data_IF_520782255700
#
_entry.id   IF_520782255700
#
_cell.length_a   1.000
_cell.length_b   1.000
_cell.length_c   1.000
_cell.angle_alpha   90.00
_cell.angle_beta   90.00
_cell.angle_gamma   90.00
#
_symmetry.space_group_name_H-M   'P 1'
#
loop_
_entity.id
_entity.type
_entity.pdbx_description
1 polymer ?
#
# COMPACT_ATOMS: atom_id res chain seq x y z
N UNK A 1 -30.08 19.05 34.02
CA UNK A 1 -28.85 19.23 32.86
C UNK A 1 -29.27 18.45 31.52
N UNK A 2 -30.35 18.59 31.20
CA UNK A 2 -30.48 18.14 29.65
C UNK A 2 -29.40 17.91 28.62
N UNK A 3 -28.44 17.10 28.38
CA UNK A 3 -27.80 16.51 26.68
C UNK A 3 -28.25 17.38 26.05
N UNK A 4 -28.11 18.21 25.71
CA UNK A 4 -28.12 18.64 24.21
C UNK A 4 -28.27 17.54 23.15
N UNK A 5 -28.59 17.23 22.49
CA UNK A 5 -28.77 15.93 21.21
C UNK A 5 -27.67 16.49 20.37
N UNK A 6 -26.76 15.44 20.60
CA UNK A 6 -25.25 15.81 19.72
C UNK A 6 -25.93 15.95 17.73
N UNK A 7 -25.90 17.05 17.34
CA UNK A 7 -26.47 16.72 15.85
C UNK A 7 -25.53 15.52 15.01
N UNK A 8 -26.38 15.07 14.32
CA UNK A 8 -25.63 13.72 13.53
C UNK A 8 -24.62 13.99 12.74
N UNK A 9 -23.55 13.67 13.06
CA UNK A 9 -22.25 14.13 12.60
C UNK A 9 -22.48 13.47 11.26
N UNK A 10 -21.99 15.01 10.09
CA UNK A 10 -21.71 14.34 8.26
C UNK A 10 -20.77 13.37 8.45
N UNK A 11 -21.22 12.30 7.57
CA UNK A 11 -19.76 11.41 7.15
C UNK A 11 -18.58 11.69 6.93
N UNK A 12 -18.58 12.84 6.60
CA UNK A 12 -17.41 14.12 5.85
C UNK A 12 -16.54 13.99 7.14
N UNK A 13 -17.22 14.10 8.29
CA UNK A 13 -16.71 14.46 9.46
C UNK A 13 -15.88 13.03 10.44
N UNK A 14 -16.32 12.06 9.66
CA UNK A 14 -15.64 10.67 10.49
C UNK A 14 -14.51 10.64 9.36
N UNK A 15 -14.85 10.82 8.31
CA UNK A 15 -13.63 10.38 7.19
C UNK A 15 -12.34 11.45 8.02
N UNK A 16 -12.72 12.70 7.64
CA UNK A 16 -11.75 13.80 8.52
C UNK A 16 -11.38 13.34 10.07
N UNK A 17 -12.21 13.14 10.34
CA UNK A 17 -11.55 12.51 12.08
C UNK A 17 -10.51 11.26 11.93
N UNK A 18 -10.54 10.61 11.03
CA UNK A 18 -10.12 8.92 11.00
C UNK A 18 -8.83 9.07 10.27
N UNK A 19 -8.61 9.55 8.98
CA UNK A 19 -7.84 10.29 7.87
C UNK A 19 -6.64 11.17 8.88
N UNK A 20 -6.84 12.24 9.63
CA UNK A 20 -6.62 13.38 10.13
C UNK A 20 -6.29 14.34 8.95
N UNK A 21 -7.22 15.26 8.37
CA UNK A 21 -7.75 15.83 7.80
C UNK A 21 -8.75 17.15 7.97
N UNK A 22 -8.58 18.10 7.67
CA UNK A 22 -9.61 19.02 7.84
C UNK A 22 -10.15 19.71 6.74
N UNK A 23 -11.21 21.22 6.32
CA UNK A 23 -11.70 21.26 4.85
C UNK A 23 -10.69 22.51 4.33
N UNK A 24 -9.53 22.68 4.86
CA UNK A 24 -8.14 23.36 3.96
C UNK A 24 -7.88 22.43 3.76
N UNK A 25 -7.25 21.27 3.91
CA UNK A 25 -6.70 19.90 4.19
C UNK A 25 -7.34 19.80 2.04
N UNK A 26 -8.56 19.48 2.44
CA UNK A 26 -9.70 18.78 1.24
C UNK A 26 -9.33 20.05 -0.01
N UNK A 27 -9.77 21.29 0.58
CA UNK A 27 -9.24 22.20 -0.61
C UNK A 27 -8.05 22.41 -1.51
N UNK A 28 -7.07 22.28 -0.51
CA UNK A 28 -5.63 22.41 -0.97
C UNK A 28 -5.47 21.33 -2.31
N UNK A 29 -5.96 19.84 -1.42
CA UNK A 29 -6.15 18.74 -2.07
C UNK A 29 -6.75 18.70 -3.78
N UNK A 30 -7.98 19.52 -3.51
CA UNK A 30 -8.64 19.44 -4.98
C UNK A 30 -8.10 20.67 -5.54
N UNK A 31 -7.15 21.40 -6.02
CA UNK A 31 -6.30 22.35 -6.65
C UNK A 31 -5.24 21.38 -6.90
N UNK A 32 -4.88 20.09 -6.68
CA UNK A 32 -3.43 19.31 -6.78
C UNK A 32 -2.46 19.59 -5.72
N UNK A 33 -2.50 20.63 -4.68
CA UNK A 33 -1.63 21.35 -4.10
C UNK A 33 -1.53 20.90 -2.58
N UNK A 34 -0.43 20.64 -1.67
CA UNK A 34 -0.78 20.16 -0.72
C UNK A 34 -0.49 21.10 0.41
N UNK A 35 -1.17 21.07 1.55
CA UNK A 35 -1.81 21.90 2.67
C UNK A 35 -0.27 22.36 3.29
N UNK A 36 -0.25 23.23 4.37
CA UNK A 36 0.85 23.45 5.49
C UNK A 36 0.71 23.05 6.67
N UNK A 37 -0.32 21.87 6.41
CA UNK A 37 -0.35 21.22 7.49
C UNK A 37 0.34 19.32 6.67
N UNK A 38 -0.15 18.99 5.71
CA UNK A 38 0.53 17.70 5.12
C UNK A 38 2.23 18.30 4.92
N UNK A 39 2.25 19.49 3.96
CA UNK A 39 4.16 19.21 4.16
C UNK A 39 4.25 19.64 5.61
N UNK A 40 4.51 20.02 6.47
CA UNK A 40 4.72 19.81 7.93
C UNK A 40 4.75 18.34 8.64
N UNK A 41 3.84 17.86 8.44
CA UNK A 41 3.82 16.52 8.64
C UNK A 41 4.59 15.46 7.91
N UNK A 42 4.76 15.88 6.45
CA UNK A 42 5.96 14.70 5.52
C UNK A 42 7.35 15.55 6.01
N UNK A 43 7.75 16.71 6.08
CA UNK A 43 8.88 16.90 6.57
C UNK A 43 9.23 16.76 7.94
N UNK A 44 8.53 16.29 8.88
CA UNK A 44 8.34 16.10 9.79
C UNK A 44 8.88 14.34 9.79
N UNK A 45 8.28 13.60 9.01
CA UNK A 45 8.77 12.38 9.04
C UNK A 45 9.86 11.90 7.98
N UNK A 46 10.24 12.60 6.98
CA UNK A 46 11.73 13.16 6.52
C UNK A 46 12.92 13.46 7.61
N UNK A 47 12.32 13.88 8.49
CA UNK A 47 13.71 14.43 9.44
C UNK A 47 13.90 12.98 10.25
N UNK A 48 12.07 12.70 10.75
CA UNK A 48 12.59 11.04 11.71
C UNK A 48 13.59 9.82 10.62
N UNK A 49 13.63 10.25 9.36
CA UNK A 49 13.73 9.12 8.44
C UNK A 49 15.57 9.57 8.85
N UNK A 50 15.70 10.51 8.48
CA UNK A 50 17.35 11.89 8.39
C UNK A 50 18.09 11.26 9.81
N UNK A 51 17.04 11.67 11.00
CA UNK A 51 17.59 11.06 12.24
C UNK A 51 17.63 9.60 12.52
N UNK A 52 16.86 8.49 11.94
CA UNK A 52 17.25 7.19 12.20
C UNK A 52 18.41 7.13 11.29
N UNK A 53 18.47 7.48 10.11
CA UNK A 53 19.84 6.61 9.60
C UNK A 53 20.81 7.83 9.96
N UNK A 54 20.84 8.78 10.89
CA UNK A 54 22.10 9.48 11.57
C UNK A 54 22.65 8.51 12.83
N UNK A 55 21.27 7.77 13.53
CA UNK A 55 21.48 7.18 14.60
C UNK A 55 22.23 5.82 14.18
N UNK A 56 21.81 5.21 12.61
CA UNK A 56 22.70 3.68 12.26
C UNK A 56 23.75 4.10 12.55
N UNK A 57 24.22 5.17 11.56
CA UNK A 57 25.46 5.99 11.12
C UNK A 57 26.56 5.75 12.23
N UNK A 58 26.34 6.37 13.35
CA UNK A 58 26.92 6.69 14.58
C UNK A 58 26.85 5.57 15.53
N UNK A 59 26.01 4.79 15.71
CA UNK A 59 26.10 3.01 16.41
C UNK A 59 26.65 2.37 15.46
N UNK A 60 26.72 2.26 14.26
CA UNK A 60 27.61 1.48 12.95
C UNK A 60 29.13 1.45 13.87
N UNK A 61 30.11 1.93 14.43
CA UNK A 61 31.56 1.80 14.75
C UNK A 61 31.24 0.64 16.30
N UNK A 62 30.30 1.62 17.01
CA UNK A 62 30.12 0.86 18.34
C UNK A 62 29.80 -0.59 17.97
N UNK A 63 29.03 -1.54 17.19
CA UNK A 63 28.68 -2.21 16.78
C UNK A 63 29.79 -3.46 16.67
N UNK A 64 30.49 -2.60 15.53
CA UNK A 64 31.68 -3.49 14.85
C UNK A 64 33.12 -3.40 15.83
N UNK A 65 32.76 -2.61 16.59
CA UNK A 65 33.75 -3.13 18.15
C UNK A 65 33.77 -3.73 18.98
N UNK A 66 32.25 -3.80 19.32
CA UNK A 66 31.42 -4.81 20.33
C UNK A 66 32.03 -6.78 19.77
N UNK A 67 31.58 -6.67 18.36
CA UNK A 67 31.57 -7.94 17.35
C UNK A 67 33.37 -8.22 17.44
N UNK A 68 34.07 -7.28 16.96
CA UNK A 68 35.53 -7.88 16.99
C UNK A 68 36.13 -8.17 18.64
N UNK A 69 35.41 -7.52 19.57
CA UNK A 69 35.94 -8.23 20.74
C UNK A 69 35.74 -9.83 21.40
N UNK A 70 34.58 -10.03 20.49
CA UNK A 70 34.28 -11.78 20.38
C UNK A 70 35.73 -12.68 20.05
N UNK A 71 36.50 -12.02 19.06
CA UNK A 71 37.38 -12.67 18.37
C UNK A 71 36.86 -13.66 17.42
N UNK A 72 38.12 -14.57 16.17
CA UNK A 72 37.71 -15.63 15.94
C UNK A 72 36.76 -15.24 14.72
N UNK A 73 36.50 -16.51 14.07
CA UNK A 73 35.88 -16.26 12.98
C UNK A 73 34.35 -16.16 13.15
N UNK A 74 34.01 -16.76 14.52
CA UNK A 74 32.78 -16.04 14.96
C UNK A 74 31.90 -14.53 14.74
N UNK A 75 33.31 -13.59 15.32
CA UNK A 75 33.35 -11.96 15.30
C UNK A 75 33.07 -11.58 14.22
N UNK A 76 34.21 -12.20 12.85
CA UNK A 76 33.97 -11.97 11.39
C UNK A 76 32.63 -11.76 10.67
N UNK A 77 31.98 -13.20 11.30
CA UNK A 77 30.42 -13.35 11.00
C UNK A 77 29.93 -12.41 11.61
N UNK A 78 29.87 -12.18 12.50
CA UNK A 78 28.78 -11.47 13.24
C UNK A 78 28.76 -9.52 12.60
N UNK A 79 30.18 -9.47 12.39
CA UNK A 79 30.57 -8.34 12.07
C UNK A 79 29.85 -7.87 10.74
N UNK A 80 30.53 -8.70 9.40
CA UNK A 80 29.77 -8.96 8.09
C UNK A 80 28.18 -8.72 8.21
N UNK A 81 27.49 -9.48 9.31
CA UNK A 81 26.03 -9.37 8.89
C UNK A 81 25.45 -8.06 8.96
N UNK A 82 26.17 -7.92 10.44
CA UNK A 82 25.25 -6.66 11.35
C UNK A 82 25.83 -5.70 9.95
N UNK A 83 26.86 -5.30 9.73
CA UNK A 83 27.62 -4.36 7.99
C UNK A 83 26.13 -4.15 7.26
N UNK A 84 26.16 -5.55 6.70
CA UNK A 84 24.70 -5.95 5.76
C UNK A 84 23.33 -5.29 6.48
N UNK A 85 23.46 -5.40 7.26
CA UNK A 85 21.84 -5.12 8.09
C UNK A 85 21.81 -3.89 8.47
N UNK A 86 23.21 -3.04 8.74
CA UNK A 86 23.20 -1.25 8.66
C UNK A 86 23.20 -0.54 7.64
N UNK A 87 23.56 -1.45 6.45
CA UNK A 87 23.49 -0.88 5.10
C UNK A 87 22.30 -0.74 4.28
N UNK A 88 21.25 -2.22 4.23
CA UNK A 88 20.05 -2.08 4.12
C UNK A 88 19.40 -1.48 4.67
N UNK A 89 18.91 -1.38 6.06
CA UNK A 89 18.58 0.00 6.94
C UNK A 89 19.10 1.50 6.46
N UNK A 90 19.70 1.46 5.90
CA UNK A 90 20.11 3.08 5.46
C UNK A 90 19.32 3.21 4.25
N UNK A 91 20.02 2.37 3.43
CA UNK A 91 19.43 2.64 1.68
C UNK A 91 17.58 2.25 1.68
N UNK A 92 17.36 1.85 2.65
CA UNK A 92 15.93 1.73 2.40
C UNK A 92 15.47 3.37 3.52
N UNK A 93 15.92 4.16 4.42
CA UNK A 93 16.10 5.23 5.09
C UNK A 93 15.90 6.10 3.91
N UNK A 94 17.36 6.14 3.62
CA UNK A 94 17.50 7.49 1.93
C UNK A 94 16.39 7.40 0.89
N UNK A 95 16.35 5.86 0.35
CA UNK A 95 14.80 5.52 -0.69
C UNK A 95 13.56 5.80 -0.02
N UNK A 96 12.98 5.96 1.19
CA UNK A 96 12.37 6.31 1.58
C UNK A 96 12.42 8.04 1.72
N UNK A 97 13.20 8.43 2.28
CA UNK A 97 13.52 9.93 2.28
C UNK A 97 13.44 10.88 0.75
N UNK A 98 13.86 9.87 0.16
CA UNK A 98 14.02 10.36 -1.62
C UNK A 98 12.19 10.40 -2.39
N UNK A 99 11.64 9.51 -1.34
CA UNK A 99 10.16 9.11 -1.93
C UNK A 99 9.36 10.56 -1.75
N UNK A 100 9.48 10.16 -0.52
CA UNK A 100 8.90 11.65 0.43
C UNK A 100 9.20 13.13 -0.22
N UNK A 101 10.82 12.99 -0.53
CA UNK A 101 11.02 14.33 -1.01
C UNK A 101 10.42 14.58 -2.88
N UNK A 102 10.32 13.42 -3.34
CA UNK A 102 9.65 14.02 -4.19
C UNK A 102 8.10 14.00 -5.19
N UNK A 103 7.59 13.71 -3.73
CA UNK A 103 6.24 13.51 -2.97
C UNK A 103 5.73 14.84 -2.94
N UNK A 104 6.61 15.70 -2.21
CA UNK A 104 6.26 17.05 -1.72
C UNK A 104 6.74 18.10 -3.00
N UNK A 105 7.22 17.46 -3.92
CA UNK A 105 7.74 18.60 -5.72
C UNK A 105 7.29 18.23 -6.56
N UNK A 106 5.63 17.41 -5.93
CA UNK A 106 4.78 16.98 -7.37
C UNK A 106 3.51 17.43 -6.61
N UNK A 107 2.40 17.21 -7.86
CA UNK A 107 1.02 17.84 -7.02
C UNK A 107 1.01 16.68 -6.45
N UNK A 108 -0.22 17.14 -5.76
CA UNK A 108 -1.22 15.75 -5.09
C UNK A 108 -1.77 15.15 -6.07
N UNK A 109 -1.70 13.68 -6.25
CA UNK A 109 -2.59 13.01 -7.28
C UNK A 109 -4.13 12.57 -6.84
N UNK A 110 -5.16 12.28 -7.48
CA UNK A 110 -6.42 12.10 -7.16
C UNK A 110 -6.90 10.81 -7.78
N UNK A 111 -7.60 9.70 -7.51
CA UNK A 111 -8.25 8.91 -8.28
C UNK A 111 -9.56 8.40 -7.44
N UNK A 112 -10.75 8.44 -7.91
CA UNK A 112 -12.08 7.90 -8.23
C UNK A 112 -12.07 6.70 -8.38
N UNK A 113 -13.38 6.39 -7.94
CA UNK A 113 -14.22 4.99 -8.37
C UNK A 113 -14.83 4.53 -6.82
N UNK A 114 -15.51 3.29 -7.44
CA UNK A 114 -15.67 2.31 -5.70
C UNK A 114 -14.88 1.84 -4.96
N UNK A 115 -14.83 2.12 -3.87
CA UNK A 115 -14.08 1.45 -2.74
C UNK A 115 -13.86 -0.15 -3.04
N UNK A 116 -13.10 -0.77 -2.66
CA UNK A 116 -13.09 -2.46 -2.44
C UNK A 116 -11.75 -2.56 -1.06
N UNK A 117 -12.99 -2.87 -0.35
CA UNK A 117 -12.10 -3.32 1.13
C UNK A 117 -11.48 -4.65 1.10
N UNK A 118 -10.35 -4.78 1.05
CA UNK A 118 -9.50 -5.67 1.38
C UNK A 118 -8.93 -6.17 2.83
N UNK A 119 -8.47 -7.20 3.38
CA UNK A 119 -8.08 -7.63 4.57
C UNK A 119 -6.83 -8.69 4.56
N UNK A 120 -6.31 -8.72 5.00
CA UNK A 120 -5.14 -9.88 4.68
C UNK A 120 -4.21 -10.20 5.96
N UNK A 121 -4.25 -11.47 6.95
CA UNK A 121 -3.58 -11.97 8.19
C UNK A 121 -2.03 -12.32 7.27
N UNK A 122 -1.41 -11.64 8.30
CA UNK A 122 0.19 -11.97 8.13
C UNK A 122 0.70 -11.73 8.94
N UNK A 123 1.62 -12.68 9.26
CA UNK A 123 2.37 -12.94 10.67
C UNK A 123 1.86 -12.42 11.96
N UNK A 124 0.61 -12.98 11.73
CA UNK A 124 -0.23 -12.69 13.11
C UNK A 124 -0.96 -11.25 13.27
N UNK A 125 -0.89 -10.53 12.30
CA UNK A 125 -1.65 -9.50 12.02
C UNK A 125 -2.56 -9.37 10.83
N UNK A 126 -3.54 -8.48 11.34
CA UNK A 126 -4.22 -8.08 9.88
C UNK A 126 -3.63 -6.70 9.63
N UNK A 127 -3.58 -6.50 8.28
CA UNK A 127 -3.50 -5.79 7.38
C UNK A 127 -4.55 -5.44 6.68
N UNK A 128 -4.82 -4.09 6.79
CA UNK A 128 -6.21 -3.45 6.08
C UNK A 128 -5.62 -2.64 5.29
N UNK A 129 -6.90 -2.70 4.00
CA UNK A 129 -6.56 -2.02 2.41
C UNK A 129 -7.88 -1.68 1.77
N UNK A 130 -7.63 -0.59 1.65
CA UNK A 130 -8.74 0.24 0.91
C UNK A 130 -8.11 0.01 -0.74
N UNK A 131 -8.76 -0.54 -1.85
CA UNK A 131 -8.35 -0.30 -3.13
C UNK A 131 -9.69 0.53 -3.63
N UNK A 132 -8.83 1.45 -4.65
CA UNK A 132 -9.80 2.12 -5.93
C UNK A 132 -9.29 2.20 -7.34
N UNK A 133 -10.03 1.39 -7.77
CA UNK A 133 -9.63 1.33 -9.38
C UNK A 133 -8.04 0.23 -9.49
N UNK A 134 -7.35 0.48 -9.98
CA UNK A 134 -6.20 -0.12 -10.07
C UNK A 134 -4.54 0.20 -8.81
N UNK A 135 -5.52 1.15 -7.49
CA UNK A 135 -4.44 1.85 -6.58
C UNK A 135 -4.42 1.04 -5.40
N UNK A 136 -4.02 0.83 -4.57
CA UNK A 136 -4.16 0.19 -3.55
C UNK A 136 -3.32 0.90 -2.15
N UNK A 137 -3.88 1.27 -1.45
CA UNK A 137 -3.60 1.83 0.25
C UNK A 137 -3.74 1.12 1.11
N UNK A 138 -2.32 1.04 1.96
CA UNK A 138 -2.19 0.35 3.33
C UNK A 138 -3.01 0.91 4.66
N UNK A 139 -3.58 0.81 4.76
CA UNK A 139 -4.41 1.83 6.16
C UNK A 139 -4.62 1.16 7.63
N UNK A 140 -4.72 2.32 8.49
CA UNK A 140 -4.92 1.70 9.99
C UNK A 140 -6.34 1.17 10.10
N UNK A 141 -6.60 -0.03 10.98
CA UNK A 141 -8.17 -0.15 11.39
C UNK A 141 -9.14 0.68 11.42
N UNK A 142 -9.41 2.03 12.17
CA UNK A 142 -9.87 2.79 11.83
C UNK A 142 -10.32 3.68 10.76
N UNK A 143 -8.83 3.56 10.15
CA UNK A 143 -9.65 4.80 8.99
C UNK A 143 -9.87 3.65 8.14
N UNK A 144 -9.60 1.99 7.92
CA UNK A 144 -10.44 1.26 7.39
C UNK A 144 -11.73 1.09 7.66
N UNK A 145 -12.55 0.78 8.73
CA UNK A 145 -13.76 1.08 9.45
C UNK A 145 -14.59 2.43 8.83
N UNK A 146 -13.88 3.25 8.26
CA UNK A 146 -14.89 4.45 7.89
C UNK A 146 -15.40 4.27 6.95
N UNK A 147 -14.48 3.59 5.66
CA UNK A 147 -14.91 3.40 4.46
C UNK A 147 -16.29 2.41 4.52
N UNK A 148 -16.91 3.15 3.66
CA UNK A 148 -18.02 2.18 2.90
C UNK A 148 -17.75 1.19 1.84
N UNK A 149 -17.72 -0.13 1.97
CA UNK A 149 -17.59 -1.11 0.82
C UNK A 149 -18.46 -0.59 -0.37
N UNK A 150 -17.92 -0.54 -2.09
CA UNK A 150 -18.53 -0.95 -2.73
C UNK A 150 -19.28 0.87 -2.87
N UNK A 151 -19.27 1.87 -1.89
CA UNK A 151 -19.38 3.57 -2.10
C UNK A 151 -18.40 4.19 -3.33
N UNK A 152 -19.08 5.11 -4.02
CA UNK A 152 -17.72 5.59 -4.65
C UNK A 152 -16.83 6.70 -3.93
N UNK A 153 -15.92 6.66 -4.15
CA UNK A 153 -15.59 7.87 -3.56
C UNK A 153 -14.19 8.84 -4.69
N UNK A 154 -13.69 9.85 -3.92
CA UNK A 154 -12.68 10.65 -4.80
C UNK A 154 -11.70 10.71 -3.32
N UNK A 155 -10.25 10.10 -3.62
CA UNK A 155 -8.99 10.20 -3.00
C UNK A 155 -7.90 10.76 -3.21
N UNK A 156 -7.61 11.29 -2.50
CA UNK A 156 -6.04 12.56 -2.73
C UNK A 156 -5.36 12.04 -2.29
N UNK A 157 -4.06 11.63 -2.99
CA UNK A 157 -2.86 10.79 -2.75
C UNK A 157 -1.74 11.26 -2.64
N UNK A 158 -0.38 10.93 -1.91
CA UNK A 158 0.63 10.64 -2.36
C UNK A 158 1.37 10.05 -3.08
N UNK A 159 1.67 9.53 -4.22
CA UNK A 159 2.40 9.02 -5.25
C UNK A 159 3.19 7.38 -5.17
N UNK A 160 4.29 8.53 -4.38
CA UNK A 160 5.42 7.66 -4.18
C UNK A 160 4.89 6.69 -2.87
N UNK A 161 4.53 7.17 -1.79
CA UNK A 161 4.39 7.03 -0.56
C UNK A 161 3.16 6.32 -0.59
N UNK A 162 1.78 6.51 -1.38
CA UNK A 162 0.59 5.72 -1.91
C UNK A 162 -0.19 5.97 -0.49
N UNK A 163 -0.23 6.97 0.34
CA UNK A 163 -0.96 7.42 1.66
C UNK A 163 -1.87 8.47 1.16
N UNK A 164 -2.78 7.76 1.99
CA UNK A 164 -4.26 8.89 1.68
C UNK A 164 -4.18 10.42 2.06
N UNK A 165 -4.26 11.22 1.52
CA UNK A 165 -4.09 13.00 2.55
C UNK A 165 -5.21 13.12 2.98
N UNK A 166 -6.48 13.08 1.89
CA UNK A 166 -7.67 13.45 1.88
C UNK A 166 -8.93 12.31 1.51
N UNK A 167 -10.27 12.39 1.35
CA UNK A 167 -10.72 11.52 0.91
C UNK A 167 -12.44 12.15 1.03
N UNK A 168 -12.69 11.97 -0.28
CA UNK A 168 -14.18 12.76 -0.63
C UNK A 168 -15.60 11.51 -0.78
N UNK A 169 -16.59 11.44 -0.27
CA UNK A 169 -17.61 10.54 -0.74
C UNK A 169 -18.80 11.18 -1.52
N UNK A 170 -18.43 10.47 -2.68
CA UNK A 170 -19.41 11.07 -3.69
C UNK A 170 -21.06 10.49 -3.55
N UNK A 171 -21.15 10.65 -2.81
CA UNK A 171 -22.60 10.21 -2.55
C UNK A 171 -24.03 11.12 -2.78
N UNK A 172 -24.75 11.08 -3.71
CA UNK A 172 -25.46 11.57 -4.29
C UNK A 172 -25.61 12.80 -5.51
N UNK A 173 -24.41 13.00 -6.37
CA UNK A 173 -25.13 13.32 -7.75
C UNK A 173 -25.53 12.31 -8.13
N UNK A 174 -25.46 11.34 -8.04
CA UNK A 174 -25.91 10.35 -8.83
C UNK A 174 -27.46 9.87 -9.07
N UNK A 175 -27.98 10.95 -8.78
CA UNK A 175 -29.61 10.62 -9.29
C UNK A 175 -29.76 10.54 -10.72
N UNK A 176 -28.76 10.33 -11.81
CA UNK A 176 -28.47 10.02 -13.58
C UNK A 176 -27.92 9.15 -14.10
N UNK A 177 -27.04 7.99 -13.50
CA UNK A 177 -26.19 7.32 -14.20
C UNK A 177 -26.47 5.97 -13.98
N UNK A 178 -26.68 5.10 -13.02
CA UNK A 178 -26.25 3.85 -12.87
C UNK A 178 -27.90 3.22 -12.61
N UNK A 179 -28.73 2.90 -13.35
CA UNK A 179 -29.78 2.42 -14.02
C UNK A 179 -29.12 1.47 -15.19
N UNK A 180 -28.15 1.55 -15.55
CA UNK A 180 -27.98 1.16 -16.59
C UNK A 180 -26.62 0.24 -17.09
N UNK A 181 -26.23 -0.09 -16.01
CA UNK A 181 -25.40 -1.40 -15.82
C UNK A 181 -25.72 -2.86 -15.58
N UNK A 182 -26.86 -2.96 -15.13
CA UNK A 182 -27.95 -4.58 -14.61
C UNK A 182 -27.75 -5.11 -15.79
N UNK A 183 -27.64 -4.55 -16.91
CA UNK A 183 -27.45 -5.39 -18.28
C UNK A 183 -26.47 -6.02 -18.66
N UNK A 184 -25.69 -6.90 -17.32
CA UNK A 184 -24.62 -8.10 -17.70
C UNK A 184 -25.55 -9.46 -16.90
N UNK A 185 -25.75 -9.66 -17.80
CA UNK A 185 -26.21 -11.59 -17.44
C UNK A 185 -27.11 -12.46 -17.38
N UNK A 186 -28.31 -12.07 -18.00
CA UNK A 186 -29.69 -12.93 -18.31
C UNK A 186 -29.49 -13.62 -19.22
N UNK A 187 -27.86 -13.52 -20.15
CA UNK A 187 -28.46 -14.23 -21.05
C UNK A 187 -26.78 -15.39 -21.37
N UNK A 188 -26.21 -15.85 -20.18
CA UNK A 188 -24.89 -16.62 -20.22
C UNK A 188 -25.48 -18.68 -19.52
N UNK A 189 -27.01 -18.33 -19.60
CA UNK A 189 -27.70 -19.66 -19.35
C UNK A 189 -27.68 -20.44 -19.97
N UNK A 190 -28.00 -20.61 -21.14
CA UNK A 190 -28.07 -21.24 -22.37
C UNK A 190 -27.16 -22.01 -23.53
N UNK A 191 -25.97 -21.89 -22.93
CA UNK A 191 -24.82 -22.93 -23.71
C UNK A 191 -24.28 -23.68 -22.49
N UNK A 192 -24.61 -23.99 -21.72
CA UNK A 192 -23.99 -25.67 -20.81
C UNK A 192 -24.58 -26.66 -20.81
N UNK A 193 -25.44 -27.08 -22.07
CA UNK A 193 -25.82 -28.18 -22.29
C UNK A 193 -25.95 -28.92 -23.68
N UNK A 194 -24.01 -28.73 -23.78
CA UNK A 194 -23.10 -29.93 -24.73
C UNK A 194 -21.97 -29.84 -24.48
N UNK A 195 -21.40 -30.18 -23.36
CA UNK A 195 -19.73 -30.97 -23.08
C UNK A 195 -20.20 -32.01 -22.04
N UNK A 196 -20.77 -32.57 -22.69
CA UNK A 196 -20.56 -34.19 -21.35
C UNK A 196 -19.67 -35.05 -22.29
N UNK A 197 -18.17 -34.90 -22.50
CA UNK A 197 -17.58 -35.55 -22.99
C UNK A 197 -15.92 -35.48 -22.11
N UNK A 198 -15.75 -36.94 -21.34
CA UNK A 198 -14.71 -37.45 -21.02
C UNK A 198 -13.56 -36.66 -20.57
N UNK A 199 -13.49 -36.67 -18.82
CA UNK A 199 -12.62 -36.66 -18.43
C UNK A 199 -11.63 -37.52 -17.80
N UNK A 200 -12.39 -38.85 -18.28
CA UNK A 200 -11.59 -39.91 -18.34
C UNK A 200 -10.16 -40.33 -19.30
N UNK A 201 -10.28 -39.51 -20.06
CA UNK A 201 -9.16 -39.77 -21.79
C UNK A 201 -7.83 -38.81 -21.48
N UNK A 202 -7.46 -38.01 -20.77
CA UNK A 202 -6.71 -36.72 -20.73
C UNK A 202 -5.64 -36.92 -19.55
N UNK A 203 -5.78 -38.45 -18.85
CA UNK A 203 -4.98 -38.74 -17.83
C UNK A 203 -3.91 -39.80 -17.73
N UNK A 204 -4.06 -40.32 -19.55
CA UNK A 204 -3.69 -41.65 -20.05
C UNK A 204 -2.41 -41.12 -21.10
N UNK A 205 -1.71 -40.13 -21.06
CA UNK A 205 -0.88 -39.35 -22.26
C UNK A 205 0.26 -38.75 -21.52
N UNK A 206 0.41 -38.74 -20.96
CA UNK A 206 1.98 -37.77 -19.60
C UNK A 206 3.00 -38.65 -19.53
N UNK A 207 2.69 -40.06 -19.16
CA UNK A 207 3.89 -40.91 -19.00
C UNK A 207 4.80 -41.71 -19.78
N UNK A 208 5.15 -40.71 -21.20
CA UNK A 208 5.68 -40.86 -21.93
C UNK A 208 6.30 -39.82 -23.09
N UNK A 209 7.99 -40.00 -23.32
CA UNK A 209 8.82 -38.88 -23.26
C UNK A 209 9.29 -37.76 -22.60
N UNK A 210 10.58 -38.05 -22.27
CA UNK A 210 11.65 -38.76 -22.90
C UNK A 210 12.78 -37.39 -22.48
N UNK A 211 13.94 -38.09 -22.12
CA UNK A 211 14.67 -37.14 -21.70
C UNK A 211 15.46 -35.98 -22.58
N UNK A 212 15.74 -34.61 -21.99
CA UNK A 212 16.46 -33.66 -22.58
C UNK A 212 17.76 -33.32 -21.75
N UNK A 213 19.25 -33.72 -21.58
CA UNK A 213 20.22 -33.54 -21.96
C UNK A 213 20.45 -32.26 -21.13
N UNK A 214 21.45 -32.59 -20.31
CA UNK A 214 22.12 -31.34 -19.67
C UNK A 214 23.52 -31.32 -20.87
N UNK A 215 23.31 -30.03 -21.56
CA UNK A 215 25.09 -29.48 -22.50
C UNK A 215 25.12 -28.32 -21.64
N UNK A 216 26.64 -28.62 -20.92
CA UNK A 216 27.60 -27.12 -20.71
C UNK A 216 28.17 -26.21 -21.78
N UNK A 217 28.43 -25.13 -22.12
CA UNK A 217 29.69 -24.44 -22.53
C UNK A 217 29.99 -23.25 -21.82
N UNK A 218 30.88 -23.69 -21.04
CA UNK A 218 32.57 -23.10 -21.31
C UNK A 218 32.34 -21.87 -21.28
N UNK A 219 33.72 -21.21 -20.99
CA UNK A 219 34.61 -19.83 -20.90
C UNK A 219 35.55 -19.49 -22.46
N UNK A 220 35.02 -18.25 -22.67
CA UNK A 220 36.23 -17.26 -23.38
C UNK A 220 36.46 -16.25 -21.97
N UNK A 221 37.40 -15.84 -21.79
CA UNK A 221 38.67 -15.31 -21.62
C UNK A 221 38.57 -13.48 -21.94
#
# INVERSE_FOLDING_TARGET
MRREAEKPKKYEDLLMAALDFDDADLTANMEGDWSERQIARMRARRRLLAFGALLLLVSAPLFMFLFSAIGGSVGLVLTVLTGLILIAGLMAAVYSASQVARDLRGPVAEVEGRVALDTRAKNNKTIYYVKLGRVRFSVKKEEFLTFKNRDPYRLYYAPGQKTILSAEWLRGDAGSADERSEDWGAGSSELELAAGESADEANARLTDDGELRLRGTTAAS
#
